data_IF_372159545467
#
_entry.id   IF_372159545467
#
_cell.length_a   1.000
_cell.length_b   1.000
_cell.length_c   1.000
_cell.angle_alpha   90.00
_cell.angle_beta   90.00
_cell.angle_gamma   90.00
#
_symmetry.space_group_name_H-M   'P 1'
#
loop_
_entity.id
_entity.type
_entity.pdbx_description
1 polymer ?
#
# COMPACT_ATOMS: atom_id res chain seq x y z
N UNK A 1 -17.12 1.19 -13.71
CA UNK A 1 -17.41 0.02 -13.19
C UNK A 1 -16.27 -0.36 -11.57
N UNK A 2 -17.17 -0.91 -10.66
CA UNK A 2 -16.53 -0.85 -9.54
C UNK A 2 -15.91 -2.61 -9.73
N UNK A 3 -14.42 -2.43 -8.87
CA UNK A 3 -14.18 -4.14 -9.37
C UNK A 3 -14.27 -4.69 -7.95
N UNK A 4 -14.95 -5.56 -7.82
CA UNK A 4 -15.28 -6.83 -6.55
C UNK A 4 -13.67 -7.40 -6.19
N UNK A 5 -13.32 -6.90 -4.74
CA UNK A 5 -12.63 -7.47 -4.28
C UNK A 5 -12.75 -9.04 -4.18
N UNK A 6 -12.28 -9.91 -4.51
CA UNK A 6 -12.58 -11.29 -4.22
C UNK A 6 -12.00 -12.02 -2.89
N UNK A 7 -13.17 -12.19 -2.22
CA UNK A 7 -12.79 -12.52 -1.01
C UNK A 7 -12.20 -13.78 -0.88
N UNK A 8 -10.64 -13.99 -0.45
CA UNK A 8 -10.09 -14.89 -0.76
C UNK A 8 -10.32 -15.80 0.74
N UNK A 9 -11.15 -16.74 0.79
CA UNK A 9 -11.63 -18.06 1.62
C UNK A 9 -12.58 -18.99 0.63
N UNK A 10 -11.24 -19.77 -0.31
CA UNK A 10 -12.24 -20.66 -0.75
C UNK A 10 -10.92 -21.94 -0.48
N UNK A 11 -9.99 -22.25 -0.06
CA UNK A 11 -9.02 -23.20 -0.53
C UNK A 11 -8.22 -23.69 0.33
N UNK A 12 -8.00 -23.34 2.30
CA UNK A 12 -7.12 -23.94 2.70
C UNK A 12 -7.89 -24.08 4.31
N UNK A 13 -7.12 -25.31 4.15
CA UNK A 13 -8.33 -26.42 5.18
C UNK A 13 -7.72 -25.85 7.06
N UNK A 14 -6.89 -24.49 6.72
CA UNK A 14 -6.52 -24.02 7.91
C UNK A 14 -7.44 -23.09 8.36
N UNK A 15 -8.14 -22.40 7.56
CA UNK A 15 -8.60 -20.70 7.12
C UNK A 15 -9.95 -20.55 8.08
N UNK A 16 -10.29 -22.32 8.43
CA UNK A 16 -11.77 -22.39 8.78
C UNK A 16 -11.75 -22.36 10.53
N UNK A 17 -10.65 -23.18 10.95
CA UNK A 17 -10.06 -23.39 11.95
C UNK A 17 -9.21 -22.64 13.17
N UNK A 18 -8.80 -21.51 12.61
CA UNK A 18 -8.49 -20.13 12.73
C UNK A 18 -9.69 -18.78 12.90
N UNK A 19 -10.49 -18.97 11.69
CA UNK A 19 -11.60 -17.99 12.08
C UNK A 19 -12.68 -18.52 12.59
N UNK A 20 -13.21 -20.06 13.39
CA UNK A 20 -13.94 -19.90 14.40
C UNK A 20 -13.02 -19.91 15.57
N UNK A 21 -11.53 -20.49 15.63
CA UNK A 21 -11.26 -19.69 16.89
C UNK A 21 -11.03 -18.22 17.37
N UNK A 22 -10.62 -17.38 16.49
CA UNK A 22 -10.62 -15.57 16.16
C UNK A 22 -12.47 -15.30 16.23
N UNK A 23 -13.47 -16.52 16.04
CA UNK A 23 -14.51 -15.45 16.20
C UNK A 23 -15.52 -15.69 17.86
N UNK A 24 -14.56 -16.91 18.57
CA UNK A 24 -15.27 -17.28 19.99
C UNK A 24 -14.08 -16.46 20.98
N UNK A 25 -13.21 -16.26 20.92
CA UNK A 25 -12.05 -15.65 21.52
C UNK A 25 -12.60 -14.07 21.47
N UNK A 26 -12.90 -13.43 20.38
CA UNK A 26 -12.77 -12.06 19.79
C UNK A 26 -13.31 -11.13 21.24
N UNK A 27 -14.60 -11.60 21.57
CA UNK A 27 -15.72 -11.13 22.76
C UNK A 27 -14.69 -11.10 23.99
N UNK A 28 -13.85 -11.92 24.65
CA UNK A 28 -12.89 -11.86 25.15
C UNK A 28 -11.64 -11.11 25.37
N UNK A 29 -10.88 -11.52 23.96
CA UNK A 29 -9.70 -10.90 23.71
C UNK A 29 -9.96 -9.48 23.78
N UNK A 30 -10.92 -8.68 22.87
CA UNK A 30 -11.12 -7.95 22.06
C UNK A 30 -10.60 -7.72 20.65
N UNK A 31 -10.50 -6.66 19.71
CA UNK A 31 -9.52 -6.70 18.44
C UNK A 31 -8.12 -6.58 19.33
N UNK A 32 -7.03 -6.56 18.42
CA UNK A 32 -5.61 -6.60 18.65
C UNK A 32 -5.35 -5.50 18.88
N UNK A 33 -4.26 -4.72 20.06
CA UNK A 33 -4.48 -3.64 20.40
C UNK A 33 -3.48 -3.38 19.05
N UNK A 34 -3.80 -2.35 18.06
CA UNK A 34 -2.64 -1.76 17.01
C UNK A 34 -1.53 -1.14 17.16
N UNK A 35 -1.01 -1.23 18.17
CA UNK A 35 0.40 -0.74 18.77
C UNK A 35 0.28 0.40 19.55
N UNK A 36 1.67 0.97 19.76
CA UNK A 36 1.72 2.44 19.98
C UNK A 36 1.74 3.34 18.51
N UNK A 37 0.93 2.41 17.54
CA UNK A 37 0.44 3.60 16.30
C UNK A 37 -0.23 4.49 16.69
N UNK A 38 -0.35 5.80 16.98
CA UNK A 38 -1.31 6.73 16.96
C UNK A 38 -1.86 6.47 15.76
N UNK A 39 -3.33 7.07 15.90
CA UNK A 39 -3.96 7.65 14.64
C UNK A 39 -3.57 8.61 14.31
N UNK A 40 -2.26 8.62 13.47
CA UNK A 40 -1.97 9.76 12.37
C UNK A 40 -2.95 10.55 11.93
N UNK A 41 -3.37 11.19 11.76
CA UNK A 41 -4.06 12.14 10.94
C UNK A 41 -3.81 11.95 9.75
N UNK A 42 -4.78 10.96 8.88
CA UNK A 42 -4.77 10.74 7.29
C UNK A 42 -3.86 11.95 6.58
N UNK A 43 -4.18 13.00 6.50
CA UNK A 43 -3.54 13.78 5.59
C UNK A 43 -1.73 14.05 6.19
N UNK A 44 -1.12 13.51 7.45
CA UNK A 44 -0.08 13.22 7.28
C UNK A 44 0.54 11.98 7.27
N UNK A 45 0.09 11.28 7.41
CA UNK A 45 0.21 9.30 6.37
C UNK A 45 -0.02 10.11 4.78
N UNK A 46 -0.31 10.57 4.22
CA UNK A 46 -0.74 10.83 2.85
C UNK A 46 0.98 12.01 2.54
N UNK A 47 1.00 12.77 3.21
CA UNK A 47 1.98 14.19 3.27
C UNK A 47 3.60 13.19 3.44
N UNK A 48 3.45 11.88 4.12
CA UNK A 48 4.74 10.85 4.14
C UNK A 48 4.55 10.60 2.98
N UNK A 49 4.09 9.74 3.00
CA UNK A 49 3.31 8.97 1.36
C UNK A 49 4.10 10.17 -0.10
N UNK A 50 3.62 10.82 0.11
CA UNK A 50 4.05 11.55 -1.03
C UNK A 50 5.53 12.31 -0.79
N UNK A 51 6.25 11.93 0.06
CA UNK A 51 7.81 12.07 0.22
C UNK A 51 8.72 11.15 -0.02
N UNK A 52 7.94 9.90 0.06
CA UNK A 52 8.39 8.90 -0.16
C UNK A 52 9.32 8.48 -1.53
N UNK A 53 10.64 7.86 -1.24
CA UNK A 53 11.78 7.90 -2.32
C UNK A 53 11.89 6.66 -2.65
N UNK A 54 12.40 6.28 -3.66
CA UNK A 54 12.51 5.08 -4.31
C UNK A 54 14.15 3.97 -3.79
N UNK A 55 13.82 2.90 -3.10
CA UNK A 55 15.45 2.66 -2.69
C UNK A 55 16.22 2.73 -3.37
N UNK A 56 16.09 2.00 -4.48
CA UNK A 56 17.09 1.95 -5.58
C UNK A 56 17.73 3.28 -6.32
N UNK A 57 16.93 3.60 -6.77
CA UNK A 57 17.65 5.13 -7.49
C UNK A 57 17.42 6.18 -6.72
N UNK A 58 16.72 6.18 -5.35
CA UNK A 58 16.74 7.83 -4.48
C UNK A 58 15.91 8.66 -5.20
N UNK A 59 15.23 8.77 -6.56
CA UNK A 59 13.93 9.61 -6.84
C UNK A 59 12.06 9.40 -6.22
N UNK A 60 11.63 10.13 -5.88
CA UNK A 60 10.28 10.09 -5.73
C UNK A 60 9.86 9.23 -6.07
N UNK A 61 8.99 8.93 -5.12
CA UNK A 61 7.92 7.43 -5.87
C UNK A 61 6.93 7.69 -6.89
N UNK A 62 6.75 9.11 -6.61
CA UNK A 62 5.61 9.75 -7.46
C UNK A 62 6.02 10.09 -8.96
N UNK A 63 7.25 10.06 -9.22
CA UNK A 63 7.67 10.02 -10.66
C UNK A 63 8.09 8.60 -11.19
N UNK A 64 7.90 7.28 -10.70
CA UNK A 64 7.33 6.12 -11.33
C UNK A 64 6.64 6.05 -11.97
N UNK A 65 6.47 5.41 -12.81
CA UNK A 65 5.58 4.78 -13.14
C UNK A 65 5.47 3.29 -13.01
N UNK A 66 4.03 3.48 -13.03
CA UNK A 66 3.17 1.91 -12.29
C UNK A 66 2.37 1.21 -13.27
N UNK A 67 2.84 -0.20 -13.76
CA UNK A 67 1.50 -0.32 -14.66
C UNK A 67 1.40 -1.41 -14.09
N UNK A 68 0.20 -1.20 -14.08
CA UNK A 68 -0.89 -2.29 -13.57
C UNK A 68 -1.34 -3.06 -14.45
N UNK A 69 -1.24 -3.09 -15.11
CA UNK A 69 -2.04 -4.16 -16.75
C UNK A 69 -1.94 -5.35 -16.70
N UNK A 70 -0.52 -5.64 -16.58
CA UNK A 70 -0.01 -6.93 -16.41
C UNK A 70 -0.51 -7.84 -15.62
N UNK A 71 -0.29 -9.37 -15.52
CA UNK A 71 -0.44 -10.11 -14.22
C UNK A 71 0.26 -9.53 -13.03
N UNK A 72 1.45 -9.12 -13.32
CA UNK A 72 2.18 -8.34 -11.71
C UNK A 72 2.18 -6.96 -12.49
N UNK A 73 2.21 -6.76 -10.66
CA UNK A 73 2.53 -4.52 -11.27
C UNK A 73 4.06 -4.50 -11.37
N UNK A 74 4.23 -3.82 -12.26
CA UNK A 74 5.85 -3.50 -12.46
C UNK A 74 5.96 -1.86 -12.17
N UNK A 75 7.06 -1.18 -11.85
CA UNK A 75 7.49 -0.24 -11.18
C UNK A 75 8.64 0.33 -12.11
N UNK A 76 8.81 1.15 -13.25
CA UNK A 76 9.61 1.72 -13.86
C UNK A 76 10.63 2.62 -13.58
N UNK A 77 11.84 2.91 -13.14
CA UNK A 77 12.52 4.01 -13.06
C UNK A 77 12.11 5.17 -14.23
N UNK A 78 12.18 6.86 -13.93
CA UNK A 78 12.34 7.41 -14.89
C UNK A 78 13.33 7.82 -15.00
N UNK A 79 13.49 7.66 -16.19
CA UNK A 79 14.88 8.60 -17.08
C UNK A 79 15.57 9.88 -16.30
N UNK A 80 16.97 10.47 -16.41
CA UNK A 80 17.14 11.76 -15.75
C UNK A 80 15.98 12.62 -16.25
N UNK A 81 16.12 12.70 -17.96
CA UNK A 81 15.12 13.45 -18.21
C UNK A 81 14.00 13.61 -17.96
N UNK A 82 13.04 12.21 -17.91
CA UNK A 82 11.40 12.12 -17.39
C UNK A 82 11.67 12.68 -15.86
N UNK A 83 12.64 12.59 -15.40
CA UNK A 83 12.39 13.00 -13.75
C UNK A 83 12.56 14.45 -13.68
N UNK A 84 13.42 14.81 -14.94
CA UNK A 84 13.59 16.24 -14.46
C UNK A 84 11.72 17.47 -15.27
N UNK A 85 11.50 16.53 -16.08
CA UNK A 85 10.02 16.68 -16.08
C UNK A 85 9.18 16.71 -15.90
N UNK A 86 8.82 15.53 -14.88
CA UNK A 86 8.22 14.84 -14.02
C UNK A 86 8.21 16.21 -12.30
N UNK A 87 9.18 16.58 -12.13
CA UNK A 87 9.34 17.42 -10.95
C UNK A 87 8.98 19.12 -11.36
N UNK A 88 9.19 19.17 -12.79
CA UNK A 88 8.71 20.57 -12.88
C UNK A 88 7.42 20.57 -13.22
N UNK A 89 6.66 19.76 -13.31
CA UNK A 89 5.27 19.22 -13.89
C UNK A 89 4.44 19.52 -12.37
N UNK A 90 5.14 19.30 -11.42
CA UNK A 90 4.85 18.73 -9.74
C UNK A 90 5.08 20.16 -8.90
N UNK A 91 5.76 21.17 -9.81
CA UNK A 91 6.43 22.60 -9.00
C UNK A 91 7.64 22.38 -8.15
N UNK A 92 8.39 20.69 -8.25
CA UNK A 92 9.15 20.46 -7.39
C UNK A 92 10.62 21.15 -7.70
N UNK A 93 10.93 22.74 -7.28
CA UNK A 93 12.41 22.91 -8.10
C UNK A 93 13.58 22.76 -7.10
#
# INVERSE_FOLDING_TARGET
MARTIPTPDAGRPHGRMTAWLNRTLFPWIGPPPLGPYTDEPEAAVAAAQAQSVCPMCGELMSLHEIDRSGERTQIYHPSAEQAAERRAALGLE
#
